data_IF_061654420127
#
_entry.id   IF_061654420127
#
_cell.length_a   1.000
_cell.length_b   1.000
_cell.length_c   1.000
_cell.angle_alpha   90.00
_cell.angle_beta   90.00
_cell.angle_gamma   90.00
#
_symmetry.space_group_name_H-M   'P 1'
#
loop_
_entity.id
_entity.type
_entity.pdbx_description
1 polymer ?
#
# COMPACT_ATOMS: atom_id res chain seq x y z
N UNK A 1 14.12 -5.71 1.14
CA UNK A 1 14.56 -4.68 1.86
C UNK A 1 15.28 -4.99 3.41
N UNK A 2 16.43 -4.33 4.06
CA UNK A 2 16.63 -5.14 5.40
C UNK A 2 16.26 -4.25 6.56
N UNK A 3 15.40 -4.44 7.48
CA UNK A 3 15.05 -3.88 8.32
C UNK A 3 16.04 -3.49 9.85
N UNK A 4 15.72 -2.11 9.81
CA UNK A 4 16.56 -1.00 10.23
C UNK A 4 16.58 -1.25 11.41
N UNK A 5 17.05 -0.93 12.38
CA UNK A 5 16.84 -1.43 14.46
C UNK A 5 15.94 -0.52 14.63
N UNK A 6 15.64 0.72 13.99
CA UNK A 6 14.47 1.56 14.43
C UNK A 6 13.07 0.68 13.68
N UNK A 7 13.31 0.26 12.72
CA UNK A 7 11.79 -0.11 12.40
C UNK A 7 11.66 -1.96 12.78
N UNK A 8 12.62 -2.29 13.63
CA UNK A 8 12.39 -3.41 14.57
C UNK A 8 12.02 -3.04 15.85
N UNK A 9 12.51 -1.62 16.36
CA UNK A 9 12.11 -1.17 17.80
C UNK A 9 10.42 -0.89 17.70
N UNK A 10 10.36 -0.35 16.32
CA UNK A 10 8.69 0.27 16.53
C UNK A 10 7.91 -1.30 16.11
N UNK A 11 8.19 -1.74 15.22
CA UNK A 11 7.46 -3.05 15.29
C UNK A 11 7.32 -3.75 16.65
N UNK A 12 8.25 -3.58 17.50
CA UNK A 12 8.39 -4.46 18.65
C UNK A 12 7.43 -3.44 19.76
N UNK A 13 7.19 -2.62 19.60
CA UNK A 13 6.25 -1.41 20.53
C UNK A 13 5.10 -1.31 19.76
N UNK A 14 4.66 -1.64 18.62
CA UNK A 14 2.99 -2.28 18.06
C UNK A 14 2.37 -3.41 18.38
N UNK A 15 3.36 -4.57 18.59
CA UNK A 15 3.31 -5.75 18.79
C UNK A 15 3.07 -5.69 19.90
N UNK A 16 3.51 -5.01 21.39
CA UNK A 16 3.53 -4.79 22.37
C UNK A 16 2.05 -4.09 22.85
N UNK A 17 2.25 -2.78 21.76
CA UNK A 17 0.97 -2.06 22.39
C UNK A 17 -0.72 -3.09 22.04
N UNK A 18 -0.24 -4.00 21.17
CA UNK A 18 -1.65 -4.48 20.37
C UNK A 18 -1.45 -6.92 20.14
N UNK A 19 -0.91 -6.81 21.86
CA UNK A 19 -0.51 -8.08 21.62
C UNK A 19 -2.15 -9.39 21.36
N UNK A 20 -3.00 -8.93 21.71
CA UNK A 20 -3.60 -9.93 21.35
C UNK A 20 -5.12 -9.22 19.83
N UNK A 21 -4.73 -7.86 19.20
CA UNK A 21 -5.48 -7.59 17.93
C UNK A 21 -5.14 -8.52 16.76
N UNK A 22 -6.17 -8.69 16.06
CA UNK A 22 -5.56 -8.72 14.34
C UNK A 22 -5.47 -7.33 14.05
N UNK A 23 -4.46 -7.79 12.50
CA UNK A 23 -3.55 -7.00 12.17
C UNK A 23 -4.79 -5.67 11.38
N UNK A 24 -5.56 -5.89 11.12
CA UNK A 24 -6.36 -4.93 10.83
C UNK A 24 -6.87 -3.57 11.48
N UNK A 25 -7.28 -4.00 12.81
CA UNK A 25 -7.67 -3.54 13.73
C UNK A 25 -6.53 -2.40 14.33
N UNK A 26 -5.20 -2.73 14.13
CA UNK A 26 -3.96 -2.21 14.44
C UNK A 26 -3.90 -1.06 13.03
N UNK A 27 -3.92 -1.35 12.23
CA UNK A 27 -3.69 -0.84 11.22
C UNK A 27 -4.92 0.60 11.42
N UNK A 28 -6.17 -0.25 11.62
CA UNK A 28 -7.22 0.98 11.29
C UNK A 28 -6.93 2.24 12.62
N UNK A 29 -6.69 1.68 13.78
CA UNK A 29 -5.94 2.54 15.05
C UNK A 29 -4.98 3.15 14.62
N UNK A 30 -4.29 3.07 14.03
CA UNK A 30 -3.02 3.60 13.68
C UNK A 30 -2.98 4.92 12.28
N UNK A 31 -4.47 4.26 11.39
CA UNK A 31 -5.33 5.46 10.23
C UNK A 31 -5.59 6.66 11.15
N UNK A 32 -6.91 6.08 12.11
CA UNK A 32 -7.50 6.79 13.37
C UNK A 32 -6.51 7.92 13.90
N UNK A 33 -5.66 7.74 14.51
CA UNK A 33 -4.09 8.45 14.47
C UNK A 33 -3.29 9.38 13.78
N UNK A 34 -3.40 9.22 12.61
CA UNK A 34 -3.43 10.13 11.55
C UNK A 34 -1.58 9.39 11.41
N UNK A 35 -1.14 8.41 11.90
CA UNK A 35 0.57 7.73 11.72
C UNK A 35 0.48 7.39 10.27
N UNK A 36 -0.86 6.63 9.63
CA UNK A 36 -0.64 6.29 8.50
C UNK A 36 -1.41 7.66 7.18
N UNK A 37 -0.62 7.52 6.47
CA UNK A 37 -1.15 8.34 5.18
C UNK A 37 -1.92 7.57 4.13
N UNK A 38 -3.15 7.52 4.35
CA UNK A 38 -4.26 6.67 3.91
C UNK A 38 -4.14 6.90 2.61
N UNK A 39 -3.93 8.08 1.91
CA UNK A 39 -3.92 8.10 0.25
C UNK A 39 -2.67 7.72 -0.21
N UNK A 40 -1.53 8.11 0.32
CA UNK A 40 -0.48 7.34 -0.15
C UNK A 40 -0.67 5.68 0.10
N UNK A 41 -0.70 5.10 0.94
CA UNK A 41 -1.23 3.85 1.11
C UNK A 41 -2.21 2.94 -0.14
N UNK A 42 -3.04 3.68 -0.33
CA UNK A 42 -4.48 3.64 -1.72
C UNK A 42 -3.06 3.51 -2.75
N UNK A 43 -1.67 4.72 -3.62
CA UNK A 43 -1.43 4.22 -4.65
C UNK A 43 -0.32 3.33 -4.45
N UNK A 44 0.42 3.41 -3.16
CA UNK A 44 1.38 2.50 -3.39
C UNK A 44 0.93 0.84 -3.27
N UNK A 45 -0.61 0.11 -2.84
CA UNK A 45 -1.03 -0.86 -3.24
C UNK A 45 -1.78 -0.95 -4.09
N UNK A 46 -2.06 -0.09 -4.88
CA UNK A 46 -2.59 0.02 -6.59
C UNK A 46 -1.37 -0.09 -6.87
N UNK A 47 -0.34 0.04 -7.16
CA UNK A 47 1.06 -0.17 -8.21
C UNK A 47 1.82 -1.11 -7.70
N UNK A 48 1.69 -1.96 -6.28
CA UNK A 48 2.43 -3.03 -5.83
C UNK A 48 1.57 -4.49 -6.57
N UNK A 49 0.18 -4.27 -6.62
CA UNK A 49 -0.61 -5.34 -7.25
C UNK A 49 -0.72 -5.14 -8.67
N UNK A 50 -0.44 -3.74 -9.24
CA UNK A 50 -0.12 -3.97 -11.05
C UNK A 50 1.24 -4.57 -11.36
N UNK A 51 2.04 -4.15 -10.55
CA UNK A 51 3.31 -4.74 -10.84
C UNK A 51 4.00 -5.66 -10.28
N UNK A 52 2.82 -6.46 -9.54
CA UNK A 52 2.93 -8.09 -9.26
C UNK A 52 2.45 -8.67 -10.57
N UNK A 53 1.29 -8.01 -11.15
CA UNK A 53 0.72 -9.32 -12.12
C UNK A 53 1.72 -8.90 -13.10
N UNK A 54 2.20 -7.60 -13.86
CA UNK A 54 2.91 -7.81 -14.92
C UNK A 54 4.67 -8.55 -14.24
N UNK A 55 4.62 -8.28 -13.30
CA UNK A 55 5.70 -9.42 -12.77
C UNK A 55 5.70 -11.22 -13.00
N UNK A 56 4.39 -11.60 -13.19
CA UNK A 56 3.62 -12.54 -13.29
C UNK A 56 3.29 -12.59 -15.03
N UNK A 57 3.47 -11.91 -15.86
CA UNK A 57 3.53 -12.12 -17.40
C UNK A 57 2.53 -11.22 -18.24
N UNK A 58 1.62 -10.87 -17.34
CA UNK A 58 0.47 -10.04 -17.22
C UNK A 58 0.78 -8.88 -18.07
N UNK A 59 0.35 -8.51 -19.23
CA UNK A 59 0.14 -7.34 -20.32
C UNK A 59 0.23 -6.12 -19.43
N UNK A 60 0.73 -4.85 -19.19
CA UNK A 60 0.76 -4.05 -18.23
C UNK A 60 -0.67 -3.17 -18.33
N UNK A 61 -1.46 -3.28 -19.36
CA UNK A 61 -2.75 -2.46 -19.61
C UNK A 61 -3.58 -3.37 -18.98
N UNK A 62 -3.75 -4.95 -19.69
CA UNK A 62 -4.55 -5.25 -18.12
C UNK A 62 -4.89 -5.78 -17.08
N UNK A 63 -3.24 -5.75 -16.76
CA UNK A 63 -2.96 -5.27 -15.38
C UNK A 63 -3.61 -3.92 -14.56
N UNK A 64 -3.47 -2.71 -15.26
CA UNK A 64 -4.02 -1.67 -14.61
C UNK A 64 -5.80 -2.11 -14.89
N UNK A 65 -6.39 -2.61 -15.43
CA UNK A 65 -7.53 -2.83 -15.81
C UNK A 65 -8.22 -3.96 -14.83
N UNK A 66 -7.34 -5.08 -14.56
CA UNK A 66 -7.57 -5.56 -13.24
C UNK A 66 -7.40 -5.11 -12.08
N UNK A 67 -6.54 -4.11 -11.77
CA UNK A 67 -7.01 -3.31 -10.57
C UNK A 67 -8.07 -2.13 -10.43
N UNK A 68 -8.23 -1.60 -11.35
CA UNK A 68 -9.46 -0.98 -11.63
C UNK A 68 -10.99 -1.77 -11.18
N UNK A 69 -10.99 -2.94 -11.55
CA UNK A 69 -12.22 -3.71 -11.34
C UNK A 69 -11.70 -4.39 -9.84
N UNK A 70 -10.65 -4.81 -9.58
CA UNK A 70 -10.24 -4.95 -8.36
C UNK A 70 -10.51 -4.27 -6.71
N UNK A 71 -10.21 -3.16 -7.37
CA UNK A 71 -10.28 -1.95 -6.34
C UNK A 71 -11.55 -1.05 -6.79
N UNK A 72 -12.31 -1.41 -7.52
CA UNK A 72 -13.68 -0.57 -7.76
C UNK A 72 -13.27 0.73 -7.93
N UNK A 73 -12.10 1.33 -8.63
CA UNK A 73 -12.26 2.43 -8.65
C UNK A 73 -11.98 2.52 -10.83
N UNK A 74 -11.96 3.50 -11.15
CA UNK A 74 -11.69 4.08 -12.82
C UNK A 74 -10.34 3.67 -13.08
N UNK A 75 -10.25 3.17 -14.22
CA UNK A 75 -8.81 2.75 -15.06
C UNK A 75 -7.37 4.09 -15.36
N UNK A 76 -8.39 5.32 -15.23
CA UNK A 76 -7.90 6.55 -15.09
C UNK A 76 -7.48 6.84 -13.96
N UNK A 77 -7.60 6.57 -13.06
CA UNK A 77 -6.96 5.95 -11.39
C UNK A 77 -6.10 5.25 -11.24
N UNK A 78 -6.18 4.41 -11.84
CA UNK A 78 -4.99 3.24 -12.10
C UNK A 78 -4.00 3.80 -12.75
N UNK A 79 -3.93 4.65 -13.62
CA UNK A 79 -3.27 5.42 -14.53
C UNK A 79 -2.40 5.91 -14.07
N UNK A 80 -3.14 7.14 -13.11
CA UNK A 80 -2.58 7.92 -12.37
C UNK A 80 -1.99 7.56 -11.18
N UNK A 81 -2.15 6.64 -10.61
CA UNK A 81 -1.18 5.90 -9.61
C UNK A 81 0.10 5.45 -10.59
N UNK A 82 0.08 4.48 -11.31
CA UNK A 82 1.25 4.01 -12.29
C UNK A 82 2.40 5.76 -12.57
N UNK A 83 1.41 6.19 -13.22
CA UNK A 83 2.32 7.53 -13.98
C UNK A 83 2.54 8.74 -13.50
N UNK A 84 1.72 9.38 -12.42
CA UNK A 84 1.49 10.48 -12.14
C UNK A 84 2.12 10.93 -10.91
N UNK A 85 1.05 9.82 -10.11
CA UNK A 85 1.58 10.33 -8.66
C UNK A 85 2.90 9.89 -8.13
N UNK A 86 3.90 9.79 -8.81
CA UNK A 86 5.47 9.46 -8.52
C UNK A 86 5.91 10.35 -7.42
N UNK A 87 5.51 11.74 -7.34
CA UNK A 87 5.60 12.33 -5.87
C UNK A 87 5.16 12.62 -4.45
N UNK A 88 4.30 11.30 -4.32
CA UNK A 88 3.57 10.62 -3.04
C UNK A 88 4.87 10.69 -2.05
N UNK A 89 5.54 11.34 -1.98
CA UNK A 89 6.75 11.89 -0.47
C UNK A 89 7.54 10.75 -0.52
N UNK A 90 8.62 10.04 -1.79
CA UNK A 90 9.88 9.28 -1.80
C UNK A 90 10.49 9.81 -1.02
N UNK A 91 10.59 10.08 0.14
CA UNK A 91 11.37 10.87 1.03
C UNK A 91 12.01 9.26 1.69
#
# INVERSE_FOLDING_TARGET
MTLTVYDKQLIGEVERMFPDHHAGEVVERLIRMGVVDTVRCKILVVREYVNELVGRGTGKVDAMYMAAEKFCCSYEYVRKCMYYYKEVNLA
#
